data_IF_294374351977
#
_entry.id   IF_294374351977
#
_cell.length_a   1.000
_cell.length_b   1.000
_cell.length_c   1.000
_cell.angle_alpha   90.00
_cell.angle_beta   90.00
_cell.angle_gamma   90.00
#
_symmetry.space_group_name_H-M   'P 1'
#
loop_
_entity.id
_entity.type
_entity.pdbx_description
1 polymer ?
#
# COMPACT_ATOMS: atom_id res chain seq x y z
N UNK A 1 -8.27 7.46 15.45
CA UNK A 1 -8.91 7.20 16.13
C UNK A 1 -10.08 6.09 15.11
N UNK A 2 -10.52 5.09 14.93
CA UNK A 2 -10.52 4.25 13.52
C UNK A 2 -11.90 4.44 12.97
N UNK A 3 -12.58 5.70 13.68
CA UNK A 3 -14.15 5.98 13.54
C UNK A 3 -14.34 7.71 13.10
N UNK A 4 -13.01 8.44 13.36
CA UNK A 4 -13.36 10.19 13.30
C UNK A 4 -13.58 10.49 11.83
N UNK A 5 -13.22 10.03 11.06
CA UNK A 5 -14.52 10.51 9.50
C UNK A 5 -15.29 9.32 8.97
N UNK A 6 -16.35 8.58 9.82
CA UNK A 6 -17.48 8.15 9.69
C UNK A 6 -18.60 8.65 10.67
N UNK A 7 -19.47 9.31 9.99
CA UNK A 7 -20.43 8.95 10.65
C UNK A 7 -21.67 8.20 11.49
N UNK A 8 -22.43 8.15 12.26
CA UNK A 8 -22.94 7.57 14.03
C UNK A 8 -23.30 6.86 12.59
N UNK A 9 -24.39 6.77 11.99
CA UNK A 9 -24.90 6.22 10.92
C UNK A 9 -23.92 4.93 10.13
N UNK A 10 -22.87 5.20 9.56
CA UNK A 10 -21.86 4.67 8.68
C UNK A 10 -21.49 3.48 9.90
N UNK A 11 -20.65 4.07 11.25
CA UNK A 11 -20.22 3.19 12.46
C UNK A 11 -21.28 2.40 12.28
N UNK A 12 -22.25 2.16 12.45
CA UNK A 12 -23.37 1.39 12.96
C UNK A 12 -23.41 0.15 11.89
N UNK A 13 -23.61 0.55 10.88
CA UNK A 13 -23.78 0.16 9.26
C UNK A 13 -22.60 -0.94 9.58
N UNK A 14 -21.08 -0.23 9.89
CA UNK A 14 -19.84 -0.91 9.83
C UNK A 14 -20.11 -2.42 10.37
N UNK A 15 -20.05 -1.81 12.12
CA UNK A 15 -20.55 -3.02 13.24
C UNK A 15 -21.72 -4.19 12.87
N UNK A 16 -22.52 -3.69 12.53
CA UNK A 16 -23.81 -4.99 11.91
C UNK A 16 -23.11 -5.40 10.77
N UNK A 17 -22.64 -5.40 9.55
CA UNK A 17 -21.63 -6.19 8.50
C UNK A 17 -20.85 -6.96 8.98
N UNK A 18 -20.21 -6.25 10.49
CA UNK A 18 -18.31 -7.20 10.38
C UNK A 18 -19.49 -8.51 11.44
N UNK A 19 -20.84 -8.04 12.66
CA UNK A 19 -21.36 -8.90 13.26
C UNK A 19 -22.10 -10.18 12.49
N UNK A 20 -22.82 -9.50 11.15
CA UNK A 20 -23.32 -10.90 9.93
C UNK A 20 -21.94 -11.83 9.57
N UNK A 21 -21.24 -11.14 9.63
CA UNK A 21 -20.05 -11.77 9.12
C UNK A 21 -19.04 -12.92 9.80
N UNK A 22 -19.35 -12.18 11.89
CA UNK A 22 -18.89 -13.29 12.73
C UNK A 22 -19.40 -14.45 12.42
N UNK A 23 -18.22 -15.75 13.40
CA UNK A 23 -18.49 -16.93 13.65
C UNK A 23 -19.74 -17.29 14.20
N UNK A 24 -19.84 -16.17 15.29
CA UNK A 24 -21.01 -16.48 16.25
C UNK A 24 -22.20 -16.29 15.29
N UNK A 25 -22.45 -15.54 14.49
CA UNK A 25 -24.04 -15.33 13.33
C UNK A 25 -23.83 -16.62 12.72
N UNK A 26 -22.52 -16.91 12.46
CA UNK A 26 -22.57 -18.47 11.50
C UNK A 26 -23.46 -19.56 12.26
N UNK A 27 -22.65 -19.53 13.46
CA UNK A 27 -23.14 -20.74 14.42
C UNK A 27 -24.47 -21.10 14.48
N UNK A 28 -24.90 -19.15 14.96
CA UNK A 28 -26.74 -19.16 15.63
C UNK A 28 -27.54 -19.23 14.30
N UNK A 29 -27.04 -18.92 13.05
CA UNK A 29 -27.83 -19.25 12.09
C UNK A 29 -28.13 -20.63 11.57
N UNK A 30 -26.68 -21.60 11.39
CA UNK A 30 -26.91 -23.13 11.66
C UNK A 30 -27.56 -23.69 12.24
N UNK A 31 -28.04 -23.09 13.63
CA UNK A 31 -29.01 -23.81 14.36
C UNK A 31 -30.57 -23.46 14.75
N UNK A 32 -30.45 -22.78 13.44
CA UNK A 32 -32.09 -22.56 13.06
C UNK A 32 -32.45 -21.45 13.83
N UNK A 33 -31.74 -20.08 14.65
CA UNK A 33 -32.14 -19.14 15.43
C UNK A 33 -32.60 -18.20 14.55
N UNK A 34 -33.63 -17.81 14.80
CA UNK A 34 -34.09 -16.13 13.72
C UNK A 34 -33.55 -15.16 14.16
N UNK A 35 -33.04 -14.28 12.89
CA UNK A 35 -32.10 -12.89 12.75
C UNK A 35 -31.94 -12.12 13.87
N UNK A 36 -33.55 -11.54 14.21
CA UNK A 36 -33.89 -10.91 15.29
C UNK A 36 -33.58 -11.52 16.73
N UNK A 37 -33.12 -12.68 17.40
CA UNK A 37 -32.64 -13.27 18.34
C UNK A 37 -31.30 -13.70 17.69
N UNK A 38 -31.03 -13.20 17.20
CA UNK A 38 -29.15 -13.47 16.67
C UNK A 38 -28.86 -12.37 17.25
N UNK A 39 -29.48 -10.94 16.27
CA UNK A 39 -28.90 -9.48 16.64
C UNK A 39 -29.04 -8.94 18.50
N UNK A 40 -30.38 -9.67 19.04
CA UNK A 40 -30.75 -9.17 20.20
C UNK A 40 -29.63 -9.81 20.96
N UNK A 41 -28.62 -11.12 20.59
CA UNK A 41 -27.59 -11.48 21.23
C UNK A 41 -26.75 -10.69 21.74
N UNK A 42 -26.41 -9.98 20.27
CA UNK A 42 -24.94 -9.24 20.12
C UNK A 42 -24.96 -7.94 21.32
N UNK A 43 -26.43 -8.16 21.67
CA UNK A 43 -26.81 -6.87 23.23
C UNK A 43 -26.69 -7.30 24.04
N UNK A 44 -26.12 -8.66 24.00
CA UNK A 44 -26.26 -8.98 25.45
C UNK A 44 -24.42 -9.09 26.41
N UNK A 45 -24.70 -8.93 27.61
CA UNK A 45 -22.85 -9.32 28.01
C UNK A 45 -22.87 -10.32 28.06
N UNK A 46 -21.88 -10.79 28.23
CA UNK A 46 -21.28 -12.38 27.88
C UNK A 46 -19.58 -11.86 29.00
N UNK A 47 -19.34 -12.88 29.26
CA UNK A 47 -17.89 -13.51 29.69
C UNK A 47 -17.12 -13.93 28.54
N UNK A 48 -16.27 -12.61 28.40
CA UNK A 48 -15.01 -12.98 27.12
C UNK A 48 -13.65 -12.69 27.54
N UNK A 49 -12.82 -13.28 26.82
CA UNK A 49 -11.28 -13.27 26.91
C UNK A 49 -10.86 -12.68 25.40
N UNK A 50 -10.52 -11.01 26.43
CA UNK A 50 -10.37 -10.13 23.96
C UNK A 50 -8.49 -10.14 24.64
N UNK A 51 -7.72 -9.70 23.39
CA UNK A 51 -6.77 -9.51 23.36
C UNK A 51 -6.46 -8.30 24.36
N UNK A 52 -5.09 -8.00 24.44
CA UNK A 52 -4.59 -6.59 24.62
C UNK A 52 -3.07 -6.34 24.67
N UNK A 53 -2.07 -5.62 24.42
CA UNK A 53 -1.23 -5.34 24.14
C UNK A 53 -0.58 -5.83 25.18
N UNK A 54 -1.31 -5.89 26.55
CA UNK A 54 -0.28 -7.07 27.89
C UNK A 54 -0.78 -8.22 27.78
N UNK A 55 -0.89 -8.57 26.80
CA UNK A 55 -1.70 -9.91 27.04
C UNK A 55 -3.70 -10.24 27.08
N UNK A 56 -3.71 -11.00 26.93
CA UNK A 56 -5.20 -12.06 27.05
C UNK A 56 -5.91 -11.15 28.26
N UNK A 57 -6.93 -10.48 28.49
CA UNK A 57 -7.48 -10.14 29.92
C UNK A 57 -8.83 -11.03 29.73
N UNK A 58 -9.30 -11.35 30.69
CA UNK A 58 -10.75 -11.66 30.57
C UNK A 58 -11.66 -10.54 31.21
N UNK A 59 -12.82 -10.36 30.34
CA UNK A 59 -13.85 -9.64 30.89
C UNK A 59 -15.27 -9.64 30.10
N UNK A 60 -16.08 -8.70 31.03
CA UNK A 60 -17.51 -9.08 30.51
C UNK A 60 -18.04 -7.96 29.65
N UNK A 61 -18.49 -7.97 28.63
CA UNK A 61 -19.03 -7.58 27.53
C UNK A 61 -20.02 -7.94 26.69
N UNK A 62 -20.34 -6.51 25.88
CA UNK A 62 -21.54 -7.37 24.94
C UNK A 62 -20.50 -7.85 23.02
N UNK A 63 -20.89 -9.07 22.65
CA UNK A 63 -20.31 -9.33 21.28
C UNK A 63 -20.20 -7.90 20.42
N UNK A 64 -21.34 -6.80 20.73
CA UNK A 64 -21.38 -6.13 19.56
C UNK A 64 -20.01 -5.01 20.07
N UNK A 65 -19.83 -4.69 20.89
CA UNK A 65 -18.56 -4.31 21.94
C UNK A 65 -17.42 -4.23 21.54
N UNK A 66 -17.25 -6.13 21.66
CA UNK A 66 -15.89 -6.64 21.16
C UNK A 66 -15.49 -6.48 19.89
N UNK A 67 -16.54 -6.24 19.00
CA UNK A 67 -16.13 -6.06 17.38
C UNK A 67 -15.63 -4.57 17.90
N UNK A 68 -16.40 -3.57 18.01
CA UNK A 68 -15.89 -2.34 18.62
C UNK A 68 -14.51 -2.10 18.91
N UNK A 69 -14.11 -3.01 19.94
CA UNK A 69 -13.10 -2.97 20.78
C UNK A 69 -12.10 -3.20 20.26
N UNK A 70 -12.23 -3.97 19.06
CA UNK A 70 -11.41 -5.05 17.48
C UNK A 70 -10.74 -4.23 16.83
N UNK A 71 -12.22 -3.44 16.77
CA UNK A 71 -11.75 -2.21 15.13
C UNK A 71 -10.70 -1.15 15.92
N UNK A 72 -10.91 -0.88 16.67
CA UNK A 72 -9.45 0.10 17.38
C UNK A 72 -8.29 -0.58 17.51
N UNK A 73 -7.85 -1.76 17.37
CA UNK A 73 -6.64 -1.92 17.11
C UNK A 73 -5.85 -1.40 15.79
N UNK A 74 -4.79 -0.83 15.14
CA UNK A 74 -4.23 -0.45 14.25
C UNK A 74 -3.48 -1.62 13.64
N UNK A 75 -3.92 -1.97 12.39
CA UNK A 75 -3.37 -3.12 11.90
C UNK A 75 -2.06 -2.32 11.12
N UNK A 76 -0.65 -3.52 11.57
CA UNK A 76 0.57 -3.67 10.74
C UNK A 76 0.74 -4.85 9.90
N UNK A 77 1.41 -4.61 9.08
CA UNK A 77 2.08 -5.85 8.32
C UNK A 77 3.50 -5.48 7.80
N UNK A 78 4.12 -6.78 7.59
CA UNK A 78 5.60 -6.08 6.98
C UNK A 78 5.98 -7.18 5.68
N UNK A 79 6.51 -7.21 4.37
CA UNK A 79 6.84 -7.96 3.84
C UNK A 79 8.86 -7.48 3.76
N UNK A 80 9.55 -8.51 3.74
CA UNK A 80 10.89 -8.21 3.43
C UNK A 80 11.16 -9.38 1.82
N UNK A 81 11.88 -8.84 0.65
CA UNK A 81 12.28 -9.58 0.28
C UNK A 81 13.42 -9.38 -0.55
N UNK A 82 14.52 -10.41 -1.41
CA UNK A 82 15.42 -10.56 -1.67
C UNK A 82 15.43 -10.13 -3.29
N UNK A 83 16.10 -8.25 -3.34
CA UNK A 83 15.28 -8.36 -5.23
C UNK A 83 16.18 -9.05 -6.78
N UNK A 84 17.43 -9.75 -6.04
CA UNK A 84 18.00 -11.07 -7.39
C UNK A 84 17.05 -11.93 -7.53
N UNK A 85 16.83 -12.51 -6.79
CA UNK A 85 15.98 -13.75 -6.25
C UNK A 85 14.70 -14.24 -6.12
N UNK A 86 13.86 -12.63 -5.86
CA UNK A 86 12.78 -12.98 -5.62
C UNK A 86 12.30 -13.54 -4.26
N UNK A 87 13.51 -14.32 -3.05
CA UNK A 87 13.53 -14.87 -1.74
C UNK A 87 12.36 -14.09 -0.76
N UNK A 88 11.37 -14.19 -0.59
CA UNK A 88 10.34 -13.25 0.55
C UNK A 88 11.62 -14.17 1.65
N UNK A 89 11.97 -13.26 2.82
CA UNK A 89 12.90 -13.54 3.83
C UNK A 89 12.04 -12.68 4.90
N UNK A 90 11.28 -12.03 5.20
CA UNK A 90 10.31 -11.96 6.12
C UNK A 90 8.63 -11.52 5.81
N UNK A 91 7.60 -12.17 6.50
CA UNK A 91 6.27 -12.09 6.37
C UNK A 91 5.86 -12.17 7.73
N UNK A 92 4.65 -10.65 7.82
CA UNK A 92 4.35 -10.50 8.97
C UNK A 92 3.20 -10.30 8.39
N UNK A 93 1.92 -10.83 8.80
CA UNK A 93 0.54 -10.59 8.00
C UNK A 93 -0.15 -10.01 8.86
N UNK A 94 0.19 -10.00 10.24
CA UNK A 94 -0.90 -9.16 11.60
C UNK A 94 0.56 -9.57 12.64
N UNK A 95 -0.20 -8.84 13.58
CA UNK A 95 0.83 -8.47 14.94
C UNK A 95 0.69 -9.80 15.86
N UNK A 96 -0.46 -10.83 15.77
CA UNK A 96 -0.89 -12.11 16.69
C UNK A 96 -1.96 -12.48 15.60
N UNK A 97 -1.37 -13.94 15.19
CA UNK A 97 -2.91 -14.58 14.62
C UNK A 97 -3.58 -15.56 14.78
N UNK A 98 -3.45 -15.43 16.52
CA UNK A 98 -4.99 -15.99 17.47
C UNK A 98 -5.94 -15.02 17.53
N UNK A 99 -5.61 -13.71 17.18
CA UNK A 99 -6.89 -13.05 17.29
C UNK A 99 -7.07 -12.38 15.77
N UNK A 100 -6.11 -12.02 15.13
CA UNK A 100 -6.18 -11.38 13.76
C UNK A 100 -5.90 -11.90 12.57
N UNK A 101 -6.56 -12.85 11.98
CA UNK A 101 -6.20 -14.13 10.71
C UNK A 101 -6.06 -12.95 9.83
N UNK A 102 -6.30 -12.01 9.47
CA UNK A 102 -6.53 -11.84 7.86
C UNK A 102 -5.18 -11.24 7.58
N UNK A 103 -4.63 -11.64 6.65
CA UNK A 103 -3.32 -11.32 6.30
C UNK A 103 -3.19 -10.23 5.61
N UNK A 104 -2.82 -8.92 6.12
CA UNK A 104 -2.29 -7.73 5.48
C UNK A 104 -1.66 -7.56 4.28
N UNK A 105 -0.58 -8.50 4.28
CA UNK A 105 0.67 -8.77 3.16
C UNK A 105 -0.15 -9.14 1.78
N UNK A 106 -0.75 -9.44 2.28
CA UNK A 106 -1.55 -10.54 0.56
C UNK A 106 -2.95 -9.99 0.05
N UNK A 107 -3.63 -10.45 1.43
CA UNK A 107 -5.24 -9.98 1.05
C UNK A 107 -5.69 -8.43 1.79
N UNK A 108 -5.04 -7.86 2.37
CA UNK A 108 -5.13 -6.48 2.79
C UNK A 108 -4.76 -5.42 1.32
N UNK A 109 -5.92 -4.58 1.20
CA UNK A 109 -5.40 -4.01 -0.17
C UNK A 109 -5.85 -2.24 0.18
N UNK A 110 -5.13 -1.32 0.03
CA UNK A 110 -5.25 -0.14 0.97
C UNK A 110 -4.99 1.05 -0.67
N UNK A 111 -5.49 1.94 -0.61
CA UNK A 111 -5.34 3.00 -1.11
C UNK A 111 -3.35 3.59 -0.68
N UNK A 112 -2.91 3.79 -1.91
CA UNK A 112 -0.99 3.40 -1.56
C UNK A 112 -0.92 4.81 -1.82
N UNK A 113 -2.02 5.72 -2.18
CA UNK A 113 -1.19 7.13 -2.45
C UNK A 113 -0.20 7.42 -2.89
N UNK A 114 0.82 8.52 -2.33
CA UNK A 114 2.21 8.93 -3.22
C UNK A 114 3.01 8.20 -3.01
N UNK A 115 2.72 6.49 -2.77
CA UNK A 115 3.82 5.33 -2.72
C UNK A 115 4.08 5.46 -4.12
N UNK A 116 2.68 5.35 -5.03
CA UNK A 116 2.57 5.07 -6.36
C UNK A 116 2.82 6.59 -7.64
N UNK A 117 3.87 7.51 -7.12
CA UNK A 117 4.66 8.26 -7.68
C UNK A 117 6.12 7.53 -8.37
N UNK A 118 6.45 6.73 -7.96
CA UNK A 118 7.67 6.74 -7.90
C UNK A 118 7.48 6.12 -9.60
N UNK A 119 6.32 5.13 -9.88
CA UNK A 119 6.09 4.53 -11.39
C UNK A 119 6.03 5.43 -12.11
N UNK A 120 5.24 6.64 -11.58
CA UNK A 120 5.12 7.73 -12.67
C UNK A 120 6.12 8.55 -13.16
N UNK A 121 6.90 8.70 -12.27
CA UNK A 121 8.47 9.55 -12.45
C UNK A 121 9.06 8.32 -13.65
N UNK A 122 9.57 7.12 -12.71
CA UNK A 122 10.08 6.22 -13.85
C UNK A 122 9.66 6.13 -15.52
N UNK A 123 8.08 5.81 -15.67
CA UNK A 123 7.59 6.03 -16.39
C UNK A 123 7.76 7.74 -17.25
N UNK A 124 7.95 8.41 -16.51
CA UNK A 124 8.87 9.98 -17.69
C UNK A 124 9.63 10.06 -17.70
N UNK A 125 10.73 9.59 -16.78
CA UNK A 125 12.48 9.10 -16.97
C UNK A 125 12.53 8.27 -18.37
N UNK A 126 12.18 7.25 -18.22
CA UNK A 126 12.41 6.25 -19.71
C UNK A 126 11.62 6.85 -20.80
N UNK A 127 10.56 7.27 -20.71
CA UNK A 127 9.81 7.74 -21.90
C UNK A 127 10.23 9.06 -22.84
N UNK A 128 10.45 10.15 -21.35
CA UNK A 128 10.70 11.83 -22.09
C UNK A 128 12.14 12.08 -22.15
N UNK A 129 13.10 10.54 -21.47
CA UNK A 129 14.61 11.14 -21.06
C UNK A 129 14.87 12.24 -20.33
N UNK A 130 13.65 12.45 -19.24
CA UNK A 130 14.16 13.35 -18.22
C UNK A 130 14.91 13.15 -17.56
N UNK A 131 15.47 13.92 -16.44
CA UNK A 131 16.87 13.81 -15.54
C UNK A 131 16.02 14.32 -14.57
N UNK A 132 17.20 14.15 -12.98
CA UNK A 132 16.53 14.30 -11.55
C UNK A 132 17.03 16.20 -11.92
N UNK A 133 17.34 16.44 -12.18
CA UNK A 133 18.04 18.21 -12.39
C UNK A 133 16.66 18.67 -12.92
N UNK A 134 15.82 18.30 -14.24
CA UNK A 134 14.77 18.88 -15.18
C UNK A 134 13.70 19.44 -13.95
N UNK A 135 13.67 20.64 -14.61
CA UNK A 135 12.35 21.16 -13.35
C UNK A 135 11.14 21.35 -13.84
N UNK A 136 9.90 21.15 -13.16
CA UNK A 136 8.87 21.56 -13.14
C UNK A 136 8.12 23.00 -12.66
N UNK A 137 6.88 23.60 -13.06
CA UNK A 137 6.40 24.86 -11.85
C UNK A 137 5.76 24.19 -10.99
N UNK A 138 5.64 24.47 -9.63
CA UNK A 138 5.34 24.37 -8.61
C UNK A 138 3.70 25.42 -7.91
N UNK A 139 2.99 25.70 -9.37
CA UNK A 139 1.89 25.76 -8.92
C UNK A 139 0.65 24.99 -9.37
N UNK A 140 -0.32 25.90 -8.91
CA UNK A 140 -1.86 25.03 -9.31
C UNK A 140 -1.85 24.66 -10.73
N UNK A 141 -2.49 23.26 -10.92
CA UNK A 141 -2.24 22.80 -12.33
C UNK A 141 -3.54 21.80 -12.76
N UNK A 142 -4.53 21.91 -13.44
CA UNK A 142 -5.60 21.05 -13.68
C UNK A 142 -5.35 20.44 -15.41
N UNK A 143 -5.40 19.27 -14.85
CA UNK A 143 -5.78 18.27 -16.25
C UNK A 143 -7.42 18.87 -16.86
N UNK A 144 -7.45 19.02 -18.45
CA UNK A 144 -8.76 19.25 -18.71
C UNK A 144 -9.72 18.22 -18.69
N UNK A 145 -11.48 18.34 -18.46
CA UNK A 145 -12.21 17.36 -18.66
C UNK A 145 -11.96 16.91 -19.76
N UNK A 146 -12.38 15.41 -19.93
CA UNK A 146 -11.91 14.47 -20.91
C UNK A 146 -10.80 14.14 -21.38
N UNK A 147 -9.95 15.26 -20.75
CA UNK A 147 -8.12 14.52 -21.68
C UNK A 147 -7.89 13.12 -20.70
N UNK A 148 -7.45 12.25 -21.23
CA UNK A 148 -6.73 11.37 -20.11
C UNK A 148 -8.06 9.89 -19.78
N UNK A 149 -8.92 10.11 -20.14
CA UNK A 149 -10.35 9.37 -19.53
C UNK A 149 -10.78 9.95 -18.65
N UNK A 150 -10.37 11.63 -17.89
CA UNK A 150 -11.13 12.05 -16.82
C UNK A 150 -12.08 12.76 -16.94
N UNK A 151 -13.74 12.23 -16.72
CA UNK A 151 -14.65 13.02 -17.21
C UNK A 151 -14.81 14.81 -16.58
N UNK A 152 -14.38 15.15 -15.27
CA UNK A 152 -14.14 16.27 -14.79
C UNK A 152 -12.30 16.97 -15.03
N UNK A 153 -12.28 18.37 -15.04
CA UNK A 153 -11.01 18.73 -14.76
C UNK A 153 -10.55 18.01 -13.62
N UNK A 154 -9.23 17.81 -13.27
CA UNK A 154 -8.80 17.29 -12.20
C UNK A 154 -7.08 18.31 -11.94
N UNK A 155 -7.81 18.71 -10.84
CA UNK A 155 -6.92 19.87 -9.91
C UNK A 155 -6.14 19.78 -8.91
N UNK A 156 -5.38 18.86 -8.29
CA UNK A 156 -4.68 18.09 -7.25
C UNK A 156 -4.38 19.35 -6.40
N UNK A 157 -4.00 19.27 -5.46
CA UNK A 157 -3.32 20.39 -4.33
C UNK A 157 -2.31 20.06 -3.64
N UNK A 158 -1.49 20.69 -3.34
CA UNK A 158 -0.28 20.59 -2.64
C UNK A 158 -0.77 20.69 -1.14
N UNK A 159 -0.33 19.28 -0.20
CA UNK A 159 -0.66 19.98 1.25
C UNK A 159 0.12 20.82 1.88
N UNK A 160 -1.49 21.04 2.79
CA UNK A 160 -1.49 22.41 3.43
C UNK A 160 -1.24 23.65 2.10
N UNK A 161 -1.44 23.61 0.83
CA UNK A 161 -1.91 24.63 -0.19
C UNK A 161 -0.72 25.25 -0.38
N UNK A 162 0.61 24.45 -0.09
CA UNK A 162 1.70 25.44 -0.35
C UNK A 162 2.42 25.40 -1.51
N UNK A 163 2.46 26.35 -2.20
CA UNK A 163 3.20 26.06 -3.86
C UNK A 163 4.41 26.81 -3.63
N UNK A 164 5.34 26.73 -4.88
CA UNK A 164 6.46 27.26 -4.76
C UNK A 164 6.80 28.01 -6.44
N UNK A 165 8.03 28.01 -6.74
CA UNK A 165 8.16 28.56 -8.39
C UNK A 165 8.16 27.42 -9.21
N UNK A 166 8.94 26.94 -9.07
CA UNK A 166 10.20 25.73 -9.47
C UNK A 166 10.45 24.56 -9.22
N UNK A 167 10.44 23.35 -8.87
CA UNK A 167 10.79 22.39 -8.16
C UNK A 167 11.68 21.21 -9.45
N UNK A 168 12.69 20.80 -8.88
CA UNK A 168 13.52 19.31 -9.67
C UNK A 168 12.84 18.43 -9.54
N UNK A 169 12.73 17.58 -10.46
CA UNK A 169 12.26 16.29 -10.08
C UNK A 169 12.38 15.77 -8.93
N UNK A 170 13.75 15.70 -8.57
CA UNK A 170 14.14 15.15 -7.76
C UNK A 170 13.62 15.94 -5.91
N UNK A 171 13.40 17.33 -6.33
CA UNK A 171 13.28 17.73 -4.92
C UNK A 171 11.46 17.57 -5.25
N UNK A 172 10.92 17.13 -6.07
CA UNK A 172 9.16 17.31 -6.18
C UNK A 172 8.80 16.30 -5.45
N UNK A 173 9.85 14.78 -6.16
CA UNK A 173 9.66 13.50 -5.72
C UNK A 173 9.77 13.84 -3.92
N UNK A 174 10.94 13.89 -3.63
CA UNK A 174 11.11 14.19 -2.62
C UNK A 174 10.27 14.80 -1.36
N UNK A 175 9.81 15.34 -1.54
CA UNK A 175 8.57 16.56 -0.95
C UNK A 175 7.21 16.22 -1.43
N UNK A 176 7.34 14.96 -2.44
CA UNK A 176 5.66 14.62 -2.51
C UNK A 176 4.80 15.42 -3.22
N UNK A 177 5.32 16.31 -4.18
CA UNK A 177 4.78 17.26 -4.73
C UNK A 177 3.48 17.40 -5.81
N UNK A 178 2.59 17.31 -5.47
CA UNK A 178 1.06 17.12 -6.28
C UNK A 178 0.94 17.35 -7.56
N UNK A 179 1.29 18.90 -7.65
CA UNK A 179 1.13 19.95 -8.61
C UNK A 179 2.22 19.39 -9.75
N UNK A 180 3.15 18.96 -9.87
CA UNK A 180 4.58 18.79 -10.20
C UNK A 180 4.15 17.14 -10.97
N UNK A 181 3.41 16.04 -9.82
CA UNK A 181 3.20 15.11 -10.66
C UNK A 181 2.07 14.93 -11.31
N UNK A 182 0.80 15.78 -11.19
CA UNK A 182 0.00 16.12 -12.00
C UNK A 182 0.51 16.52 -13.70
N UNK A 183 1.49 17.76 -13.24
CA UNK A 183 2.18 17.97 -14.87
C UNK A 183 2.96 16.37 -15.80
N UNK A 184 3.27 15.91 -14.67
CA UNK A 184 3.82 14.81 -14.82
C UNK A 184 3.02 13.51 -15.87
N UNK A 185 2.23 13.41 -15.09
CA UNK A 185 0.99 12.72 -15.56
C UNK A 185 0.48 13.32 -16.81
N UNK A 186 -0.11 14.68 -16.82
CA UNK A 186 -0.16 15.20 -18.17
C UNK A 186 0.41 14.65 -19.46
N UNK A 187 1.60 14.73 -19.01
CA UNK A 187 3.04 14.50 -20.16
C UNK A 187 3.26 13.07 -20.60
N UNK A 188 2.80 12.05 -20.16
CA UNK A 188 2.89 10.63 -20.16
C UNK A 188 1.50 10.07 -19.95
N UNK A 189 0.55 10.91 -19.38
CA UNK A 189 -0.89 10.21 -19.70
C UNK A 189 -0.57 8.15 -18.55
N UNK A 190 -1.71 8.54 -18.13
CA UNK A 190 -2.07 7.14 -17.25
C UNK A 190 -2.03 5.68 -17.69
N UNK A 191 -2.19 5.57 -19.12
CA UNK A 191 -2.01 4.17 -19.48
C UNK A 191 -0.54 3.71 -19.64
N UNK A 192 0.52 4.53 -19.97
CA UNK A 192 2.14 4.08 -19.98
C UNK A 192 2.53 3.87 -18.46
N UNK A 193 2.29 4.38 -17.84
CA UNK A 193 2.16 4.51 -15.93
C UNK A 193 1.55 3.03 -15.67
N UNK A 194 0.69 2.58 -16.43
CA UNK A 194 -0.42 1.22 -15.69
C UNK A 194 0.60 0.23 -16.22
N UNK A 195 0.96 0.74 -17.44
CA UNK A 195 1.41 -0.84 -18.32
C UNK A 195 2.84 -0.85 -17.51
N UNK A 196 3.86 0.12 -16.74
CA UNK A 196 5.22 -0.48 -16.41
C UNK A 196 4.56 -0.73 -14.89
N UNK A 197 3.19 -0.43 -14.46
CA UNK A 197 3.38 -0.86 -13.03
C UNK A 197 2.81 -2.38 -13.26
N UNK A 198 1.80 -3.10 -14.64
CA UNK A 198 1.41 -4.14 -14.44
C UNK A 198 3.06 -4.93 -15.45
N UNK A 199 3.96 -4.51 -15.49
CA UNK A 199 4.82 -5.05 -15.95
C UNK A 199 5.97 -5.60 -14.65
N UNK A 200 5.74 -4.54 -13.87
CA UNK A 200 6.33 -4.90 -12.15
C UNK A 200 5.62 -5.97 -11.01
N UNK A 201 4.52 -6.54 -11.63
CA UNK A 201 3.67 -7.66 -11.31
C UNK A 201 2.56 -7.10 -9.98
N UNK A 202 2.01 -5.69 -10.67
CA UNK A 202 0.53 -5.34 -10.25
C UNK A 202 -0.39 -5.84 -10.57
N UNK A 203 -1.16 -6.44 -9.99
CA UNK A 203 -2.21 -7.40 -10.52
C UNK A 203 -3.64 -6.66 -10.14
N UNK A 204 -3.75 -5.45 -9.21
CA UNK A 204 -4.62 -4.97 -8.47
C UNK A 204 -5.17 -4.30 -9.87
N UNK A 205 -6.68 -3.42 -9.63
CA UNK A 205 -7.13 -2.88 -10.53
C UNK A 205 -6.86 -1.45 -10.50
N UNK A 206 -6.28 -1.06 -11.74
CA UNK A 206 -5.45 0.47 -11.70
C UNK A 206 -6.34 1.21 -12.95
N UNK A 207 -7.30 1.98 -12.58
CA UNK A 207 -8.27 3.17 -13.05
C UNK A 207 -7.23 3.96 -14.43
N UNK A 208 -7.36 3.74 -15.73
CA UNK A 208 -6.66 4.84 -16.34
C UNK A 208 -7.33 6.09 -16.51
N UNK A 209 -7.20 6.84 -15.04
CA UNK A 209 -7.64 8.45 -15.04
C UNK A 209 -5.99 8.84 -14.30
N UNK A 210 -6.03 10.68 -14.58
CA UNK A 210 -4.53 10.97 -14.04
C UNK A 210 -4.35 10.64 -12.51
N UNK A 211 -5.81 10.44 -11.79
CA UNK A 211 -5.93 11.14 -10.17
C UNK A 211 -4.36 9.36 -10.04
N UNK A 212 -4.09 8.56 -10.62
CA UNK A 212 -3.69 7.36 -10.23
C UNK A 212 -2.14 8.00 -9.85
N UNK A 213 -2.00 9.05 -10.50
CA UNK A 213 -0.54 9.54 -10.14
C UNK A 213 -0.42 10.22 -8.53
N UNK A 214 -1.37 10.32 -7.71
CA UNK A 214 -1.57 10.48 -6.29
C UNK A 214 -1.80 8.82 -5.88
N UNK A 215 -1.87 8.09 -6.27
CA UNK A 215 -1.93 6.24 -5.93
C UNK A 215 -3.63 6.13 -5.55
N UNK A 216 -4.25 6.59 -6.01
CA UNK A 216 -5.96 6.35 -5.83
C UNK A 216 -6.28 4.65 -5.28
N UNK A 217 -5.59 3.93 -6.53
CA UNK A 217 -5.82 2.40 -6.61
C UNK A 217 -5.55 1.49 -5.22
N UNK A 218 -6.39 1.05 -4.87
CA UNK A 218 -6.03 -0.01 -3.70
C UNK A 218 -5.03 -1.35 -3.63
N UNK A 219 -3.76 -1.38 -3.45
CA UNK A 219 -3.16 -2.42 -3.76
C UNK A 219 -2.38 -2.91 -2.73
N UNK A 220 -1.92 -4.50 -2.94
CA UNK A 220 -1.58 -5.47 -1.58
C UNK A 220 -0.15 -4.68 -1.68
N UNK A 221 0.85 -4.96 0.06
CA UNK A 221 1.81 -5.17 0.44
C UNK A 221 2.01 -6.06 -0.43
N UNK A 222 2.32 -6.55 -0.75
CA UNK A 222 2.60 -7.85 -1.55
C UNK A 222 2.89 -7.58 -2.87
N UNK A 223 2.05 -6.69 -3.83
CA UNK A 223 2.00 -6.06 -4.94
C UNK A 223 3.24 -5.26 -5.33
N UNK A 224 3.03 -4.12 -4.13
CA UNK A 224 4.18 -3.33 -3.98
C UNK A 224 5.51 -3.05 -3.61
N UNK A 225 5.66 -4.06 -2.99
CA UNK A 225 7.24 -4.75 -2.41
C UNK A 225 7.94 -5.20 -3.39
N UNK A 226 7.08 -6.11 -4.73
CA UNK A 226 7.43 -7.13 -5.97
C UNK A 226 7.65 -6.08 -6.45
N UNK A 227 6.62 -5.20 -7.13
CA UNK A 227 7.06 -4.13 -7.69
C UNK A 227 8.10 -2.85 -7.53
N UNK A 228 8.39 -2.55 -6.25
CA UNK A 228 9.62 -1.91 -6.01
C UNK A 228 10.84 -2.81 -6.11
N UNK A 229 11.03 -3.86 -5.76
CA UNK A 229 12.46 -4.61 -5.98
C UNK A 229 13.23 -4.72 -7.18
N UNK A 230 11.53 -4.00 -8.20
CA UNK A 230 12.30 -3.97 -10.19
C UNK A 230 13.39 -3.22 -9.85
N UNK A 231 13.00 -1.53 -8.80
CA UNK A 231 13.80 -0.81 -8.80
C UNK A 231 15.16 -1.03 -8.63
N UNK A 232 15.35 -1.51 -7.09
CA UNK A 232 16.24 -2.13 -6.85
C UNK A 232 17.29 -3.30 -7.64
N UNK A 233 16.73 -4.27 -8.18
CA UNK A 233 17.02 -5.17 -9.56
C UNK A 233 17.61 -4.35 -10.69
N UNK A 234 17.96 -3.43 -10.76
CA UNK A 234 18.33 -2.91 -11.97
C UNK A 234 16.97 -2.84 -13.03
N UNK A 235 15.74 -2.21 -12.59
CA UNK A 235 14.93 -2.67 -13.68
C UNK A 235 14.57 -3.89 -13.73
N UNK A 236 14.50 -5.15 -13.57
CA UNK A 236 14.48 -6.65 -13.55
C UNK A 236 13.38 -6.36 -12.80
N UNK A 237 12.23 -7.01 -13.00
CA UNK A 237 11.32 -7.79 -11.90
C UNK A 237 11.46 -9.44 -11.38
N UNK A 238 11.32 -9.71 -10.45
CA UNK A 238 11.64 -11.15 -10.15
C UNK A 238 9.91 -11.40 -9.54
N UNK A 239 9.30 -11.95 -9.57
CA UNK A 239 8.23 -12.69 -9.12
C UNK A 239 8.72 -12.92 -7.51
N UNK A 240 7.79 -12.84 -6.22
CA UNK A 240 8.23 -13.20 -5.04
C UNK A 240 8.05 -14.55 -4.58
N UNK A 241 9.11 -14.68 -4.47
CA UNK A 241 8.83 -16.74 -4.00
C UNK A 241 9.22 -17.01 -2.45
N UNK A 242 7.97 -17.55 -1.67
CA UNK A 242 8.11 -18.25 -0.90
C UNK A 242 8.78 -19.56 -0.17
N UNK A 243 8.47 -20.74 -1.27
CA UNK A 243 8.79 -21.70 -1.29
C UNK A 243 9.75 -21.87 -2.01
N UNK A 244 11.06 -22.17 -2.45
CA UNK A 244 11.89 -22.41 -2.92
C UNK A 244 11.88 -23.93 -3.45
N UNK A 245 11.48 -24.70 -2.75
CA UNK A 245 11.65 -26.33 -2.73
C UNK A 245 10.64 -27.12 -2.25
N UNK A 246 10.21 -28.10 -2.39
CA UNK A 246 9.82 -29.08 -1.79
C UNK A 246 9.87 -30.79 -1.86
N UNK A 247 10.57 -31.08 -0.88
CA UNK A 247 11.13 -32.87 -1.34
C UNK A 247 10.36 -33.25 -0.38
N UNK A 248 10.44 -35.08 -0.93
CA UNK A 248 9.81 -36.08 0.08
C UNK A 248 10.23 -36.43 0.96
N UNK A 249 9.99 -37.43 2.13
CA UNK A 249 10.80 -38.40 3.18
C UNK A 249 12.21 -38.55 2.60
N UNK A 250 12.47 -39.13 1.55
CA UNK A 250 13.99 -39.47 0.95
C UNK A 250 14.94 -38.30 0.42
N UNK A 251 14.49 -37.75 0.53
CA UNK A 251 15.17 -35.94 0.33
C UNK A 251 14.99 -35.85 -1.50
N UNK A 252 14.37 -36.43 -2.32
CA UNK A 252 14.02 -36.32 -3.91
C UNK A 252 13.44 -35.35 -3.88
N UNK A 253 13.41 -34.72 -4.53
CA UNK A 253 12.70 -33.36 -5.04
C UNK A 253 11.43 -33.61 -6.14
N UNK A 254 10.50 -33.19 -5.16
CA UNK A 254 9.01 -32.96 -5.90
C UNK A 254 8.63 -31.88 -6.17
N UNK A 255 9.16 -30.80 -6.18
CA UNK A 255 9.07 -29.23 -6.64
C UNK A 255 10.09 -28.62 -6.21
N UNK A 256 11.11 -27.55 -7.92
CA UNK A 256 12.09 -27.04 -7.54
C UNK A 256 11.30 -25.76 -7.88
N UNK A 257 11.71 -24.32 -7.79
CA UNK A 257 10.62 -23.02 -7.72
C UNK A 257 12.44 -22.38 -8.60
N UNK A 258 12.36 -22.32 -10.11
CA UNK A 258 13.21 -21.08 -10.72
C UNK A 258 12.66 -19.69 -10.56
N UNK A 259 13.76 -18.92 -10.19
CA UNK A 259 12.51 -17.22 -10.82
C UNK A 259 12.23 -16.72 -11.58
N UNK A 260 11.12 -16.83 -12.03
CA UNK A 260 10.76 -15.73 -12.99
C UNK A 260 10.95 -14.07 -13.07
N UNK A 261 11.69 -13.81 -14.14
CA UNK A 261 12.09 -12.47 -14.22
C UNK A 261 11.99 -12.37 -15.54
N UNK A 262 11.14 -11.00 -15.16
CA UNK A 262 11.28 -10.16 -16.68
C UNK A 262 11.73 -9.02 -16.68
N UNK A 263 12.68 -8.48 -17.84
CA UNK A 263 12.69 -7.06 -18.05
C UNK A 263 11.63 -5.63 -18.16
N UNK A 264 11.66 -4.68 -17.43
CA UNK A 264 10.57 -3.78 -17.25
C UNK A 264 10.88 -2.20 -16.88
N UNK A 265 11.86 -2.20 -16.68
CA UNK A 265 12.81 -0.90 -17.20
C UNK A 265 14.10 -1.06 -17.51
N UNK A 266 14.56 0.29 -18.29
CA UNK A 266 16.06 -0.21 -18.69
C UNK A 266 17.04 0.45 -16.85
N UNK A 267 17.67 -0.08 -17.09
CA UNK A 267 18.86 -0.07 -16.08
C UNK A 267 19.17 1.25 -15.18
N UNK A 268 19.35 2.27 -16.52
CA UNK A 268 19.76 3.63 -16.60
C UNK A 268 18.53 4.46 -15.67
N UNK A 269 16.84 4.19 -16.33
CA UNK A 269 16.08 4.42 -15.57
C UNK A 269 15.42 4.04 -14.59
N UNK A 270 16.07 3.07 -13.99
CA UNK A 270 15.69 2.54 -12.91
C UNK A 270 17.16 2.93 -11.68
N UNK A 271 18.35 3.14 -12.52
CA UNK A 271 18.75 3.74 -11.18
C UNK A 271 18.76 5.31 -10.92
N UNK A 272 18.13 5.99 -12.14
CA UNK A 272 17.66 7.82 -11.93
C UNK A 272 16.49 7.60 -10.82
N UNK A 273 15.62 6.58 -11.18
CA UNK A 273 14.54 6.83 -10.47
C UNK A 273 14.55 6.39 -9.06
N UNK A 274 15.92 5.55 -8.30
CA UNK A 274 16.61 4.98 -7.41
C UNK A 274 16.80 6.51 -6.48
N UNK A 275 17.85 6.93 -7.92
CA UNK A 275 18.04 9.02 -7.27
C UNK A 275 17.29 9.56 -6.87
N UNK A 276 16.14 9.67 -7.61
CA UNK A 276 15.02 10.54 -6.85
C UNK A 276 14.46 10.33 -6.19
N UNK A 277 14.22 8.70 -5.37
CA UNK A 277 13.67 8.22 -4.30
C UNK A 277 14.85 8.68 -2.69
N UNK A 278 15.93 8.10 -3.05
CA UNK A 278 16.99 8.75 -2.13
C UNK A 278 16.70 10.22 -1.38
N UNK A 279 16.17 11.09 -2.36
CA UNK A 279 15.78 12.39 -1.89
C UNK A 279 14.84 12.52 -1.10
N UNK A 280 14.06 11.53 -0.73
CA UNK A 280 12.95 11.58 0.30
C UNK A 280 13.24 11.08 1.45
N UNK A 281 14.69 10.49 2.15
CA UNK A 281 15.01 10.07 3.04
C UNK A 281 16.01 11.50 3.30
N UNK A 282 17.53 11.86 2.15
CA UNK A 282 18.16 12.72 2.52
C UNK A 282 17.30 13.86 2.71
N UNK A 283 16.49 14.60 2.40
CA UNK A 283 15.81 16.20 2.50
C UNK A 283 14.27 15.93 2.39
N UNK A 284 13.82 15.50 2.02
CA UNK A 284 12.20 14.90 1.79
C UNK A 284 11.84 14.80 3.05
N UNK A 285 10.25 14.56 2.48
CA UNK A 285 8.97 13.81 4.00
C UNK A 285 9.75 12.64 4.17
N UNK A 286 11.09 12.18 4.31
CA UNK A 286 11.12 10.67 5.06
C UNK A 286 12.53 11.25 5.83
N UNK A 287 12.81 12.46 5.58
CA UNK A 287 14.23 12.85 6.62
C UNK A 287 14.23 12.38 7.98
N UNK A 288 13.53 12.34 8.99
CA UNK A 288 13.14 12.11 9.98
C UNK A 288 14.11 10.31 10.27
N UNK A 289 13.70 9.56 9.38
CA UNK A 289 14.52 8.14 9.35
C UNK A 289 15.88 8.35 9.27
N UNK A 290 16.83 9.31 8.98
CA UNK A 290 18.29 9.65 9.23
C UNK A 290 18.76 10.21 10.92
N UNK A 291 17.68 10.96 11.34
CA UNK A 291 17.56 11.57 13.08
C UNK A 291 17.54 9.76 13.68
N UNK A 292 16.70 8.58 13.44
CA UNK A 292 16.62 7.81 14.44
C UNK A 292 17.83 7.16 14.11
N UNK A 293 18.96 7.55 14.45
CA UNK A 293 20.29 6.36 14.14
C UNK A 293 20.50 5.38 13.12
N UNK A 294 19.83 5.40 12.18
CA UNK A 294 19.60 4.83 10.31
C UNK A 294 20.63 5.56 9.65
N UNK A 295 21.02 6.60 10.20
CA UNK A 295 22.53 6.91 9.56
C UNK A 295 23.22 6.25 8.80
N UNK A 296 23.60 5.00 8.99
CA UNK A 296 24.91 3.87 9.27
C UNK A 296 24.45 2.92 7.38
N UNK A 297 23.42 2.92 7.42
CA UNK A 297 22.38 2.09 6.38
C UNK A 297 22.71 3.03 4.71
N UNK A 298 23.48 2.93 4.06
CA UNK A 298 23.41 3.73 2.63
C UNK A 298 22.36 2.90 1.99
N UNK A 299 21.28 2.16 2.11
CA UNK A 299 20.19 1.62 1.54
C UNK A 299 18.94 1.56 2.04
N UNK A 300 18.48 3.17 2.66
CA UNK A 300 17.46 3.26 2.89
C UNK A 300 16.77 3.70 1.39
N UNK A 301 16.55 2.93 0.73
CA UNK A 301 15.44 3.20 -0.92
C UNK A 301 13.91 3.20 -0.69
N UNK A 302 13.71 3.06 0.42
CA UNK A 302 12.24 3.06 0.99
C UNK A 302 11.60 4.69 0.98
N UNK A 303 10.23 4.54 0.16
CA UNK A 303 9.28 5.14 0.70
C UNK A 303 8.70 4.46 1.23
N UNK A 304 8.97 4.15 2.79
CA UNK A 304 7.54 3.39 3.70
C UNK A 304 6.99 3.76 3.46
N UNK A 305 6.25 2.05 2.78
CA UNK A 305 4.58 2.63 2.98
C UNK A 305 4.24 2.28 4.06
N UNK A 306 4.04 3.60 4.57
CA UNK A 306 3.24 3.87 5.96
C UNK A 306 1.65 4.07 5.38
N UNK A 307 1.27 3.32 5.52
CA UNK A 307 -0.60 2.92 5.52
C UNK A 307 -1.13 4.02 6.74
N UNK A 308 -0.90 5.51 6.73
CA UNK A 308 -1.91 5.71 7.26
C UNK A 308 -3.45 5.67 7.02
N UNK A 309 -4.54 5.36 8.36
CA UNK A 309 -5.41 5.41 7.48
C UNK A 309 -6.29 6.58 7.78
N UNK A 310 -5.85 7.48 6.91
CA UNK A 310 -5.98 8.98 7.05
C UNK A 310 -5.54 9.97 6.09
N UNK A 311 -5.69 9.65 4.75
CA UNK A 311 -5.76 10.89 3.45
C UNK A 311 -7.04 10.86 3.23
#
# INVERSE_FOLDING_TARGET
APFLDLRDGEIDTLLQRTAYRSERWRKMKLAGISEEKILSSFNKEVPMRVFSWKGEIDTIMTPMDSIRYYKHFLRASLMSMEPQTGHVKAWVGGYNYKHFQYDQVRQGRRQIGSTFKPFLYATAIDQLKLSPCDSLPDALYCIEPRKHGNPNAWCPKNSGDKYGKTRTLKNALANSVNTVSARLMDLVGPRPVINLARKMGITSYLPAVPSIALGTPDISLFEMVGAYSSFANQGIYVKPIMITRIEDKNGRSLYDVHPETQDVLSQEAAYVTINLMQGVTQSGSGARLRHAGLEKTNYIYEKVVTGYPYE
#
